data_IF_322775964622
#
_entry.id   IF_322775964622
#
_cell.length_a   1.000
_cell.length_b   1.000
_cell.length_c   1.000
_cell.angle_alpha   90.00
_cell.angle_beta   90.00
_cell.angle_gamma   90.00
#
_symmetry.space_group_name_H-M   'P 1'
#
loop_
_entity.id
_entity.type
_entity.pdbx_description
1 polymer ?
#
# COMPACT_ATOMS: atom_id res chain seq x y z
N UNK A 1 9.49 2.56 -25.73
CA UNK A 1 9.42 3.22 -24.12
C UNK A 1 8.09 2.40 -23.42
N UNK A 2 6.77 2.52 -23.85
CA UNK A 2 5.55 2.17 -22.80
C UNK A 2 5.76 0.87 -22.80
N UNK A 3 6.44 -0.08 -23.41
CA UNK A 3 6.72 -1.68 -23.12
C UNK A 3 7.41 -1.81 -22.37
N UNK A 4 8.82 -1.01 -22.31
CA UNK A 4 10.37 -1.03 -21.40
C UNK A 4 9.90 -0.77 -20.17
N UNK A 5 8.54 0.14 -20.00
CA UNK A 5 8.47 0.89 -18.60
C UNK A 5 7.45 -0.29 -18.27
N UNK A 6 7.03 -1.12 -19.01
CA UNK A 6 5.79 -2.14 -18.29
C UNK A 6 7.07 -3.61 -17.66
N UNK A 7 7.72 -3.67 -19.04
CA UNK A 7 8.78 -4.77 -18.75
C UNK A 7 9.69 -4.50 -17.50
N UNK A 8 10.09 -3.05 -17.25
CA UNK A 8 10.83 -2.76 -16.30
C UNK A 8 10.23 -2.78 -15.08
N UNK A 9 8.81 -2.40 -15.36
CA UNK A 9 8.14 -2.81 -13.48
C UNK A 9 7.78 -3.91 -13.21
N UNK A 10 7.51 -4.78 -13.92
CA UNK A 10 7.28 -6.05 -13.79
C UNK A 10 8.43 -7.13 -13.42
N UNK A 11 10.01 -6.70 -13.56
CA UNK A 11 11.09 -7.02 -13.46
C UNK A 11 11.05 -6.69 -11.98
N UNK A 12 11.23 -5.39 -11.39
CA UNK A 12 11.38 -4.62 -10.27
C UNK A 12 10.06 -5.35 -9.12
N UNK A 13 8.80 -5.46 -9.48
CA UNK A 13 7.93 -5.89 -8.62
C UNK A 13 8.30 -7.58 -8.39
N UNK A 14 8.80 -8.39 -9.23
CA UNK A 14 9.15 -9.59 -8.82
C UNK A 14 10.61 -9.32 -7.85
N UNK A 15 11.33 -8.68 -8.07
CA UNK A 15 12.89 -8.58 -8.15
C UNK A 15 12.01 -8.07 -5.94
N UNK A 16 11.45 -7.15 -5.74
CA UNK A 16 10.83 -6.84 -4.67
C UNK A 16 10.26 -8.12 -3.73
N UNK A 17 9.32 -8.84 -4.84
CA UNK A 17 8.56 -9.84 -3.72
C UNK A 17 9.46 -11.00 -3.61
N UNK A 18 10.42 -10.90 -4.08
CA UNK A 18 11.25 -12.36 -3.97
C UNK A 18 12.40 -11.98 -2.51
N UNK A 19 12.82 -10.33 -2.44
CA UNK A 19 13.57 -9.86 -1.91
C UNK A 19 13.21 -9.67 -0.18
N UNK A 20 11.81 -9.39 -0.24
CA UNK A 20 11.22 -9.53 1.30
C UNK A 20 9.86 -10.01 1.29
N UNK A 21 9.40 -10.60 0.35
CA UNK A 21 7.72 -11.09 0.17
C UNK A 21 7.25 -12.22 1.38
N UNK A 22 8.46 -13.05 1.20
CA UNK A 22 9.16 -14.14 2.35
C UNK A 22 8.57 -14.27 4.27
N UNK A 23 9.02 -12.41 4.17
CA UNK A 23 9.95 -11.87 5.31
C UNK A 23 8.42 -11.32 5.97
N UNK A 24 7.70 -10.69 5.34
CA UNK A 24 6.30 -10.00 5.73
C UNK A 24 5.31 -10.62 6.23
N UNK A 25 4.99 -10.51 7.90
CA UNK A 25 3.65 -11.59 8.54
C UNK A 25 2.62 -11.11 7.96
N UNK A 26 1.55 -11.98 8.02
CA UNK A 26 0.55 -12.11 7.48
C UNK A 26 -0.82 -11.35 7.63
N UNK A 27 -0.62 -10.81 8.92
CA UNK A 27 -1.22 -9.15 9.12
C UNK A 27 -0.64 -7.53 8.76
N UNK A 28 0.38 -8.15 7.63
CA UNK A 28 1.15 -6.78 7.40
C UNK A 28 1.01 -6.86 5.64
N UNK A 29 0.61 -5.64 4.94
CA UNK A 29 0.63 -5.66 3.41
C UNK A 29 2.06 -4.70 3.12
N UNK A 30 2.65 -5.21 2.44
CA UNK A 30 3.90 -4.05 1.65
C UNK A 30 2.90 -4.28 0.56
N UNK A 31 2.88 -2.42 0.18
CA UNK A 31 1.89 -2.01 -1.16
C UNK A 31 2.26 -0.99 -1.40
N UNK A 32 2.38 -1.01 -2.73
CA UNK A 32 3.53 -0.22 -3.42
C UNK A 32 2.13 0.57 -4.56
N UNK A 33 2.78 1.88 -4.87
CA UNK A 33 2.17 3.11 -5.51
C UNK A 33 2.41 3.49 -6.61
N UNK A 34 1.59 4.52 -7.52
CA UNK A 34 2.19 5.14 -8.36
C UNK A 34 2.66 4.47 -9.71
N UNK A 35 3.64 4.88 -9.82
CA UNK A 35 4.48 4.18 -11.69
C UNK A 35 4.61 2.93 -11.22
N UNK A 36 4.95 2.27 -10.19
CA UNK A 36 5.40 1.04 -10.09
C UNK A 36 3.89 0.21 -10.38
N UNK A 37 3.23 0.72 -9.44
CA UNK A 37 1.71 0.09 -9.25
C UNK A 37 1.22 0.10 -10.68
N UNK A 38 0.92 1.17 -11.66
CA UNK A 38 0.56 1.51 -13.32
C UNK A 38 1.16 0.55 -13.50
N UNK A 39 2.03 0.21 -13.83
CA UNK A 39 3.36 -0.70 -14.68
C UNK A 39 3.97 0.21 -15.58
N UNK A 40 4.28 1.89 -15.57
CA UNK A 40 4.94 2.97 -15.76
C UNK A 40 6.57 3.42 -15.09
N UNK A 41 7.16 2.59 -14.14
CA UNK A 41 8.37 2.56 -13.78
C UNK A 41 9.41 3.24 -14.86
N UNK A 42 9.96 4.10 -14.50
CA UNK A 42 11.07 4.66 -15.27
C UNK A 42 12.91 4.28 -14.28
N UNK A 43 13.78 4.95 -14.86
CA UNK A 43 14.89 4.95 -14.27
C UNK A 43 15.05 6.26 -13.64
N UNK A 44 14.12 6.89 -13.39
CA UNK A 44 13.68 8.29 -12.81
C UNK A 44 12.78 8.69 -12.01
N UNK A 45 12.19 7.14 -11.82
CA UNK A 45 11.20 6.97 -11.33
C UNK A 45 11.59 6.65 -9.53
N UNK A 46 10.54 6.75 -8.44
CA UNK A 46 10.85 6.58 -6.92
C UNK A 46 10.05 5.40 -7.06
N UNK A 47 10.25 4.53 -5.73
CA UNK A 47 9.46 3.42 -5.36
C UNK A 47 8.49 4.01 -3.86
N UNK A 48 7.66 4.31 -4.19
CA UNK A 48 6.39 4.58 -3.56
C UNK A 48 5.91 3.62 -2.94
N UNK A 49 5.95 3.27 -1.41
CA UNK A 49 5.18 2.08 -0.60
C UNK A 49 4.89 2.41 0.58
N UNK A 50 4.13 1.63 1.03
CA UNK A 50 3.89 1.54 2.73
C UNK A 50 4.03 0.04 3.14
N UNK A 51 3.67 0.18 4.58
CA UNK A 51 3.65 -1.43 5.12
C UNK A 51 2.03 -1.00 6.21
N UNK A 52 1.17 -1.67 5.24
CA UNK A 52 -0.31 -1.84 5.74
C UNK A 52 -0.25 -2.62 7.04
N UNK A 53 -0.99 -2.43 8.24
CA UNK A 53 -1.06 -2.65 9.75
C UNK A 53 -2.60 -2.77 9.49
N UNK A 54 -2.95 -4.09 9.62
CA UNK A 54 -4.39 -4.17 9.81
C UNK A 54 -4.39 -5.05 11.53
N UNK A 55 -4.42 -4.26 12.35
CA UNK A 55 -4.61 -4.95 14.08
C UNK A 55 -3.66 -3.93 14.83
N UNK A 56 -3.52 -4.46 16.03
CA UNK A 56 -2.82 -3.75 16.86
C UNK A 56 -1.41 -3.34 16.40
N UNK A 57 -1.14 -2.56 17.12
CA UNK A 57 0.76 -2.03 17.13
C UNK A 57 1.25 -3.19 17.94
N UNK A 58 2.14 -3.79 17.26
CA UNK A 58 3.34 -4.51 17.86
C UNK A 58 5.20 -4.20 17.11
N UNK A 59 6.03 -4.11 18.39
CA UNK A 59 7.04 -3.84 18.06
C UNK A 59 8.05 -4.18 16.31
N UNK A 60 7.36 -5.48 16.42
CA UNK A 60 8.18 -6.39 15.49
C UNK A 60 7.72 -5.44 14.48
N UNK A 61 6.45 -4.58 13.99
CA UNK A 61 6.06 -4.27 12.82
C UNK A 61 7.47 -2.93 12.06
N UNK A 62 8.14 -2.17 13.38
CA UNK A 62 8.99 -1.44 13.05
C UNK A 62 10.46 -2.03 12.47
N UNK A 63 10.45 -3.58 13.31
CA UNK A 63 11.74 -4.31 12.45
C UNK A 63 11.57 -4.75 11.36
N UNK A 64 10.26 -5.18 11.05
CA UNK A 64 10.12 -5.58 9.74
C UNK A 64 10.14 -4.27 8.99
N UNK A 65 9.46 -3.28 9.55
CA UNK A 65 9.87 -2.17 8.48
C UNK A 65 10.79 -1.64 7.75
N UNK A 66 12.10 -1.90 8.68
CA UNK A 66 13.23 -1.08 8.41
C UNK A 66 14.33 -2.58 7.47
N UNK A 67 13.98 -4.00 8.12
CA UNK A 67 14.49 -4.57 6.45
C UNK A 67 13.69 -4.80 5.31
N UNK A 68 12.27 -4.19 5.29
CA UNK A 68 11.78 -3.76 3.90
C UNK A 68 12.47 -2.47 3.54
N UNK A 69 12.83 -1.40 4.03
CA UNK A 69 13.53 -0.56 3.57
C UNK A 69 14.95 -1.37 3.07
N UNK A 70 16.06 -1.26 3.76
CA UNK A 70 16.90 -2.07 3.76
C UNK A 70 17.16 -2.68 2.28
N UNK A 71 16.02 -3.71 1.81
CA UNK A 71 15.76 -5.06 0.85
C UNK A 71 15.58 -3.63 -0.61
N UNK A 72 14.56 -2.76 0.11
CA UNK A 72 14.53 -1.86 -1.36
C UNK A 72 15.58 -1.28 -1.63
N UNK A 73 16.41 -0.57 -0.31
CA UNK A 73 17.73 0.02 -1.01
C UNK A 73 18.79 -0.70 -1.78
N UNK A 74 18.98 -1.94 -1.32
CA UNK A 74 19.98 -3.15 -1.55
C UNK A 74 19.24 -3.30 -3.53
N UNK A 75 18.25 -3.10 -4.22
CA UNK A 75 17.63 -3.06 -5.15
C UNK A 75 17.94 -2.44 -6.25
N UNK A 76 19.25 -2.22 -7.02
CA UNK A 76 19.89 -1.34 -7.70
C UNK A 76 18.99 -0.57 -8.94
N UNK A 77 18.96 0.49 -8.75
CA UNK A 77 18.40 1.19 -9.31
C UNK A 77 16.71 2.06 -8.47
N UNK A 78 16.64 1.28 -7.13
CA UNK A 78 15.43 2.49 -6.35
C UNK A 78 15.53 3.41 -5.81
N UNK A 79 14.99 4.19 -5.59
CA UNK A 79 15.26 5.53 -4.95
C UNK A 79 14.47 5.55 -3.69
N UNK A 80 14.70 6.24 -2.07
CA UNK A 80 13.65 6.07 -1.05
C UNK A 80 12.61 6.94 -1.46
N UNK A 81 11.72 7.03 -0.63
CA UNK A 81 10.26 8.02 -0.89
C UNK A 81 11.08 9.19 -0.65
N UNK A 82 10.29 9.96 -0.79
CA UNK A 82 10.74 11.51 0.20
C UNK A 82 9.81 11.47 1.31
N UNK A 83 10.62 11.50 2.72
CA UNK A 83 11.18 10.91 3.81
C UNK A 83 9.72 12.23 4.46
N UNK A 84 9.28 13.37 4.03
CA UNK A 84 8.41 14.19 4.52
C UNK A 84 6.87 13.35 3.72
N UNK A 85 7.11 12.72 2.99
CA UNK A 85 5.69 12.15 2.45
C UNK A 85 4.91 11.33 2.95
N UNK A 86 3.94 10.77 2.15
CA UNK A 86 3.11 10.38 2.53
C UNK A 86 3.60 8.31 2.71
N UNK A 87 5.09 8.20 2.09
CA UNK A 87 5.57 6.89 1.94
C UNK A 87 6.78 6.45 2.46
N UNK A 88 6.62 4.85 2.30
CA UNK A 88 8.04 4.69 3.29
C UNK A 88 7.93 4.26 4.82
N UNK A 89 6.84 4.17 4.98
CA UNK A 89 6.13 3.99 6.60
C UNK A 89 4.89 3.06 6.95
N UNK A 90 5.24 3.16 8.23
CA UNK A 90 3.83 1.94 9.16
C UNK A 90 2.51 3.10 8.49
N UNK A 91 1.77 2.17 8.27
CA UNK A 91 0.38 2.73 7.83
C UNK A 91 -0.42 1.77 8.56
N UNK A 92 -1.53 2.32 9.52
CA UNK A 92 -2.30 1.70 10.52
C UNK A 92 -3.80 1.82 10.23
N UNK A 93 -4.58 0.58 9.53
CA UNK A 93 -5.73 0.28 9.21
C UNK A 93 -6.71 1.91 9.46
N UNK A 94 -6.51 1.79 10.91
CA UNK A 94 -7.22 2.59 11.87
C UNK A 94 -7.20 3.85 11.35
N UNK A 95 -6.28 4.31 11.05
CA UNK A 95 -5.82 5.78 10.52
C UNK A 95 -6.50 6.08 9.29
N UNK A 96 -6.73 5.44 8.46
CA UNK A 96 -7.26 5.29 6.96
C UNK A 96 -8.71 4.73 6.93
N UNK A 97 -9.19 4.07 7.67
CA UNK A 97 -11.00 3.60 8.08
C UNK A 97 -11.42 4.88 8.47
N UNK A 98 -11.29 5.01 9.88
CA UNK A 98 -11.87 5.36 10.60
C UNK A 98 -11.84 7.02 10.76
N UNK A 99 -10.51 7.45 10.32
CA UNK A 99 -10.09 9.08 10.59
C UNK A 99 -11.19 9.93 9.42
N UNK A 100 -11.77 9.38 8.41
CA UNK A 100 -12.29 10.04 7.51
C UNK A 100 -13.40 11.27 7.85
N UNK A 101 -13.09 12.56 7.38
CA UNK A 101 -13.27 13.72 7.53
C UNK A 101 -13.78 14.09 8.58
N UNK A 102 -12.72 13.47 9.62
CA UNK A 102 -12.51 13.75 11.31
C UNK A 102 -11.25 14.92 11.08
N UNK A 103 -11.40 15.51 12.28
CA UNK A 103 -9.89 16.37 12.81
C UNK A 103 -8.62 15.42 12.40
N UNK A 104 -8.70 14.16 12.44
CA UNK A 104 -7.41 13.50 12.80
C UNK A 104 -7.19 12.88 11.59
N UNK A 105 -8.00 13.67 10.69
CA UNK A 105 -8.01 13.06 8.88
C UNK A 105 -6.99 14.13 8.28
N UNK A 106 -5.94 13.72 8.29
CA UNK A 106 -4.40 14.00 7.68
C UNK A 106 -4.29 14.19 6.04
N UNK A 107 -3.71 15.33 5.65
CA UNK A 107 -3.37 15.32 3.96
C UNK A 107 -2.80 13.67 3.42
N UNK A 108 -2.19 13.23 4.10
CA UNK A 108 -1.36 12.13 3.96
C UNK A 108 -2.34 10.68 4.25
N UNK A 109 -2.83 10.93 5.18
CA UNK A 109 -4.31 9.57 4.85
C UNK A 109 -5.23 9.70 4.02
N UNK A 110 -5.35 11.13 3.91
CA UNK A 110 -6.48 11.12 2.45
C UNK A 110 -5.28 10.30 0.87
N UNK A 111 -4.31 11.24 1.02
CA UNK A 111 -3.19 10.40 -0.09
C UNK A 111 -3.39 9.32 0.16
N UNK A 112 -3.23 8.57 1.20
CA UNK A 112 -3.12 7.04 0.84
C UNK A 112 -4.66 6.59 0.85
N UNK A 113 -5.59 6.61 1.07
CA UNK A 113 -6.74 6.19 0.79
C UNK A 113 -7.18 5.89 -0.94
N UNK A 114 -6.81 7.43 -1.57
CA UNK A 114 -6.86 7.51 -2.70
C UNK A 114 -6.02 6.78 -3.51
N UNK A 115 -4.85 6.53 -3.39
CA UNK A 115 -3.96 6.10 -3.53
C UNK A 115 -3.93 4.38 -3.52
N UNK A 116 -4.55 3.75 -2.68
CA UNK A 116 -5.13 2.51 -2.09
C UNK A 116 -6.40 2.09 -3.17
N UNK A 117 -6.93 2.89 -3.51
CA UNK A 117 -8.37 2.98 -4.41
C UNK A 117 -7.91 2.89 -5.67
N UNK A 118 -7.04 3.64 -6.14
CA UNK A 118 -7.23 3.94 -7.89
C UNK A 118 -5.29 3.33 -7.87
N UNK A 119 -4.92 3.46 -7.56
CA UNK A 119 -3.10 3.32 -8.01
C UNK A 119 -2.19 2.27 -7.10
N UNK A 120 -2.71 1.18 -6.56
CA UNK A 120 -1.58 0.47 -6.00
C UNK A 120 -1.63 -1.33 -6.35
N UNK A 121 -0.36 -1.93 -5.83
CA UNK A 121 -0.48 -3.12 -5.89
C UNK A 121 0.33 -3.75 -4.90
N UNK A 122 0.17 -4.89 -3.92
CA UNK A 122 0.55 -5.70 -3.21
C UNK A 122 1.56 -6.34 -3.71
N UNK A 123 2.65 -6.74 -2.50
CA UNK A 123 4.05 -7.10 -2.90
C UNK A 123 4.28 -8.38 -2.55
N UNK A 124 3.31 -8.70 -1.91
CA UNK A 124 3.38 -9.82 -0.40
C UNK A 124 2.54 -11.31 -1.51
N UNK A 125 2.53 -12.52 -1.09
CA UNK A 125 1.87 -13.54 -1.42
C UNK A 125 0.28 -13.64 -1.67
N UNK A 126 -0.20 -13.13 -2.85
CA UNK A 126 -1.79 -13.00 -3.00
C UNK A 126 -2.59 -14.07 -2.82
N UNK A 127 -1.70 -15.47 -2.23
CA UNK A 127 -3.04 -16.36 -1.86
C UNK A 127 -3.23 -16.58 -0.45
N UNK A 128 -2.93 -15.56 0.58
CA UNK A 128 -3.16 -14.99 1.76
C UNK A 128 -4.46 -13.97 1.68
N UNK A 129 -5.50 -13.86 2.47
CA UNK A 129 -6.17 -13.01 3.25
C UNK A 129 -5.63 -11.36 3.74
N UNK A 130 -4.67 -10.92 2.84
CA UNK A 130 -4.21 -9.99 3.24
C UNK A 130 -4.82 -8.44 3.98
N UNK A 131 -3.91 -7.84 4.68
CA UNK A 131 -4.67 -6.39 4.94
C UNK A 131 -5.23 -5.31 3.85
N UNK A 132 -4.35 -5.40 2.92
CA UNK A 132 -4.99 -4.30 1.79
C UNK A 132 -6.33 -4.81 1.47
N UNK A 133 -6.88 -6.26 0.86
CA UNK A 133 -8.16 -6.30 0.46
C UNK A 133 -8.98 -5.71 1.48
N UNK A 134 -9.03 -6.43 3.05
CA UNK A 134 -10.02 -5.73 4.18
C UNK A 134 -10.00 -4.56 4.32
N UNK A 135 -8.61 -4.00 4.34
CA UNK A 135 -8.59 -2.00 4.05
C UNK A 135 -9.40 -1.30 3.10
N UNK A 136 -9.06 -1.99 2.05
CA UNK A 136 -9.84 -1.48 0.98
C UNK A 136 -10.89 -1.36 0.91
N UNK A 137 -11.64 -2.54 1.43
CA UNK A 137 -12.97 -2.72 2.10
C UNK A 137 -13.70 -1.95 2.98
N UNK A 138 -13.07 -1.68 4.03
CA UNK A 138 -13.65 -0.83 4.71
C UNK A 138 -13.53 0.54 4.32
N UNK A 139 -12.45 1.12 3.74
CA UNK A 139 -12.23 2.73 2.92
C UNK A 139 -13.64 2.43 2.37
N UNK A 140 -14.20 1.97 1.31
CA UNK A 140 -15.27 1.96 0.62
C UNK A 140 -16.47 1.81 1.32
N UNK A 141 -16.71 1.05 2.51
CA UNK A 141 -17.57 0.70 2.91
C UNK A 141 -17.89 2.20 4.08
N UNK A 142 -17.01 2.67 3.94
CA UNK A 142 -17.00 3.97 5.29
C UNK A 142 -17.42 4.86 4.26
N UNK A 143 -17.17 5.18 3.25
CA UNK A 143 -17.65 6.69 2.46
C UNK A 143 -18.83 6.06 1.65
N UNK A 144 -19.35 4.67 1.60
CA UNK A 144 -20.90 4.37 1.76
C UNK A 144 -21.73 4.34 2.86
N UNK A 145 -21.07 4.56 3.77
CA UNK A 145 -21.85 4.90 5.11
C UNK A 145 -22.37 6.03 5.02
N UNK A 146 -21.53 6.81 4.73
CA UNK A 146 -21.63 8.81 4.84
C UNK A 146 -22.40 8.93 4.00
N UNK A 147 -22.71 8.30 2.54
CA UNK A 147 -23.50 8.78 1.41
C UNK A 147 -24.87 7.94 1.43
N UNK A 148 -26.10 8.55 1.77
CA UNK A 148 -27.20 8.07 2.08
C UNK A 148 -27.90 7.41 0.54
N UNK A 149 -27.36 8.35 -0.23
CA UNK A 149 -27.93 7.96 -1.33
C UNK A 149 -27.89 6.55 -1.66
N UNK A 150 -26.56 5.95 -1.28
CA UNK A 150 -26.20 4.47 -2.02
C UNK A 150 -26.66 3.20 -0.53
N UNK A 151 -27.69 2.77 -1.47
CA UNK A 151 -28.27 1.54 -0.39
C UNK A 151 -27.09 0.42 -0.36
N UNK A 152 -26.69 0.01 0.76
CA UNK A 152 -25.42 -0.86 1.13
C UNK A 152 -25.34 -2.33 0.30
N UNK A 153 -27.02 -2.67 0.16
CA UNK A 153 -27.23 -4.19 0.18
C UNK A 153 -26.93 -4.29 -1.33
N UNK A 154 -26.39 -3.55 -2.32
CA UNK A 154 -25.35 -3.84 -3.57
C UNK A 154 -24.86 -4.08 -3.96
N UNK A 155 -23.34 -3.76 -3.14
CA UNK A 155 -22.06 -3.58 -3.06
C UNK A 155 -21.46 -4.46 -2.63
N UNK A 156 -22.43 -5.01 -1.52
CA UNK A 156 -21.76 -5.92 -0.96
C UNK A 156 -22.78 -7.26 -0.44
N UNK A 157 -22.66 -8.30 -1.33
CA UNK A 157 -23.75 -9.74 -1.23
C UNK A 157 -22.38 -10.47 -0.34
N UNK A 158 -23.80 -10.74 0.59
CA UNK A 158 -23.40 -11.45 1.99
C UNK A 158 -22.76 -12.73 1.83
#
# INVERSE_FOLDING_TARGET
MVREAWDRSRNLLTRIAEAVGADVPSELSLVSFGSLARMEFTSESDVDWCLLVDGRADANHREVQLRVQEALHGIAGTKDPNPAGAFGALVFSHEVIHCIGGAQDMNANLTRRMLLLIESVELNDPAIDRPRSRVLRGILQRYFEEEPRFPEKQFFPQ
#
